data_IF_647421073153
#
_entry.id   IF_647421073153
#
_cell.length_a   1.000
_cell.length_b   1.000
_cell.length_c   1.000
_cell.angle_alpha   90.00
_cell.angle_beta   90.00
_cell.angle_gamma   90.00
#
_symmetry.space_group_name_H-M   'P 1'
#
loop_
_entity.id
_entity.type
_entity.pdbx_description
1 polymer ?
#
# COMPACT_ATOMS: atom_id res chain seq x y z
N UNK A 1 32.47 -51.65 -50.73
CA UNK A 1 31.26 -51.81 -49.58
C UNK A 1 31.60 -50.67 -48.32
N UNK A 2 31.11 -49.96 -48.66
CA UNK A 2 30.72 -48.30 -47.21
C UNK A 2 29.56 -48.38 -46.73
N UNK A 3 29.59 -48.84 -45.07
CA UNK A 3 28.19 -49.04 -44.99
C UNK A 3 28.34 -47.95 -44.37
N UNK A 4 27.47 -47.14 -44.68
CA UNK A 4 26.69 -46.13 -43.71
C UNK A 4 25.99 -46.13 -42.59
N UNK A 5 26.22 -45.67 -41.53
CA UNK A 5 25.82 -45.99 -40.05
C UNK A 5 25.07 -44.45 -39.95
N UNK A 6 23.93 -44.59 -39.42
CA UNK A 6 22.80 -43.28 -39.58
C UNK A 6 22.90 -43.33 -37.99
N UNK A 7 23.52 -41.41 -37.94
CA UNK A 7 23.22 -41.07 -36.38
C UNK A 7 21.67 -40.70 -36.25
N UNK A 8 21.43 -41.54 -34.78
CA UNK A 8 20.38 -41.13 -34.25
C UNK A 8 20.03 -40.35 -33.48
N UNK A 9 19.92 -38.93 -33.97
CA UNK A 9 19.67 -37.75 -33.09
C UNK A 9 18.38 -37.58 -32.26
N UNK A 10 19.25 -37.88 -30.77
CA UNK A 10 17.95 -38.42 -29.64
C UNK A 10 17.28 -36.71 -29.26
N UNK A 11 16.29 -36.66 -29.90
CA UNK A 11 16.25 -35.17 -28.86
C UNK A 11 15.48 -35.58 -27.96
N UNK A 12 16.52 -35.19 -26.67
CA UNK A 12 16.08 -34.67 -25.10
C UNK A 12 14.82 -34.02 -25.37
N UNK A 13 13.48 -34.55 -25.42
CA UNK A 13 12.96 -33.72 -24.47
C UNK A 13 12.74 -33.72 -23.08
N UNK A 14 13.82 -32.26 -22.38
CA UNK A 14 13.65 -32.03 -20.85
C UNK A 14 11.70 -31.98 -20.81
N UNK A 15 10.96 -32.27 -19.88
CA UNK A 15 9.87 -31.74 -19.52
C UNK A 15 10.13 -30.85 -19.08
N UNK A 16 9.70 -29.57 -19.39
CA UNK A 16 9.77 -28.04 -18.57
C UNK A 16 9.09 -28.90 -17.46
N UNK A 17 9.17 -28.16 -16.20
CA UNK A 17 8.35 -28.39 -15.26
C UNK A 17 7.63 -27.75 -15.48
N UNK A 18 6.00 -28.02 -15.61
CA UNK A 18 4.72 -27.60 -15.44
C UNK A 18 4.92 -26.92 -14.44
N UNK A 19 5.12 -25.71 -14.53
CA UNK A 19 5.26 -24.77 -13.04
C UNK A 19 3.94 -24.17 -12.81
N UNK A 20 3.45 -24.65 -11.24
CA UNK A 20 2.45 -23.18 -10.27
C UNK A 20 1.78 -22.33 -11.44
N UNK A 21 0.47 -22.01 -11.70
CA UNK A 21 0.09 -21.13 -12.39
C UNK A 21 0.97 -19.61 -12.20
N UNK A 22 1.49 -19.80 -13.73
CA UNK A 22 2.18 -18.35 -13.86
C UNK A 22 1.52 -17.82 -14.22
N UNK A 23 1.75 -15.84 -13.54
CA UNK A 23 0.89 -15.18 -14.25
C UNK A 23 1.07 -15.02 -15.23
N UNK A 24 -0.23 -14.18 -16.83
CA UNK A 24 0.06 -13.78 -17.82
C UNK A 24 1.26 -12.70 -17.55
N UNK A 25 0.64 -11.64 -16.77
CA UNK A 25 1.43 -10.73 -16.40
C UNK A 25 2.44 -10.96 -15.80
N UNK A 26 3.77 -10.04 -16.21
CA UNK A 26 5.30 -10.33 -15.45
C UNK A 26 5.84 -9.44 -15.10
N UNK A 27 6.05 -9.50 -13.51
CA UNK A 27 6.59 -8.55 -12.60
C UNK A 27 8.19 -8.37 -13.03
N UNK A 28 8.56 -7.57 -13.16
CA UNK A 28 9.99 -6.57 -13.93
C UNK A 28 10.92 -6.62 -13.04
N UNK A 29 10.52 -5.53 -11.86
CA UNK A 29 11.43 -5.24 -10.44
C UNK A 29 10.40 -4.82 -9.63
N UNK A 30 10.99 -4.65 -8.94
CA UNK A 30 10.33 -4.11 -7.65
C UNK A 30 11.17 -3.54 -6.10
N UNK A 31 10.64 -2.82 -5.45
CA UNK A 31 11.39 -1.91 -4.98
C UNK A 31 10.18 -1.76 -3.41
N UNK A 32 10.51 -1.69 -2.17
CA UNK A 32 10.21 -1.33 -1.41
C UNK A 32 11.32 -0.27 -0.45
N UNK A 33 10.36 0.85 0.15
CA UNK A 33 11.20 2.26 0.39
C UNK A 33 10.46 3.25 1.54
N UNK A 34 11.01 3.21 2.82
CA UNK A 34 10.96 4.00 4.01
C UNK A 34 10.76 5.48 3.57
N UNK A 35 10.06 6.56 3.41
CA UNK A 35 9.83 7.64 3.40
C UNK A 35 8.83 8.88 4.37
N UNK A 36 9.17 9.87 4.70
CA UNK A 36 8.69 10.43 5.53
C UNK A 36 7.78 11.59 4.70
N UNK A 37 6.72 11.62 4.87
CA UNK A 37 5.23 12.42 4.18
C UNK A 37 4.96 13.09 5.38
N UNK A 38 4.50 14.66 5.05
CA UNK A 38 3.74 15.19 6.05
C UNK A 38 2.33 14.81 5.92
N UNK A 39 1.70 15.35 6.96
CA UNK A 39 0.63 14.45 7.38
C UNK A 39 -1.03 14.75 6.40
N UNK A 40 -0.36 16.30 5.87
CA UNK A 40 -1.17 16.79 5.13
C UNK A 40 -1.37 16.47 3.96
N UNK A 41 -0.70 15.32 3.60
CA UNK A 41 0.39 14.98 1.71
C UNK A 41 0.09 13.48 2.03
N UNK A 42 -0.60 13.24 3.02
CA UNK A 42 -0.31 11.66 2.83
C UNK A 42 -1.46 10.88 2.16
N UNK A 43 -0.67 10.77 0.84
CA UNK A 43 -1.84 9.79 -0.21
C UNK A 43 -2.28 8.20 0.15
N UNK A 44 -1.83 8.17 1.29
CA UNK A 44 -2.65 7.00 1.73
C UNK A 44 -3.99 6.82 1.96
N UNK A 45 -4.73 6.16 1.61
CA UNK A 45 -6.50 6.19 2.04
C UNK A 45 -5.92 5.49 3.48
N UNK A 46 -6.90 6.07 4.36
CA UNK A 46 -6.46 5.94 6.11
C UNK A 46 -7.17 4.53 5.82
N UNK A 47 -6.39 3.10 6.11
CA UNK A 47 -7.13 1.51 6.34
C UNK A 47 -7.46 1.55 7.44
N UNK A 48 -8.25 2.90 8.50
CA UNK A 48 -9.49 2.80 9.29
C UNK A 48 -10.29 3.55 9.27
N UNK A 49 -11.29 2.90 10.22
CA UNK A 49 -12.61 3.95 9.97
C UNK A 49 -11.80 5.25 10.19
N UNK A 50 -11.93 6.18 9.54
CA UNK A 50 -12.10 7.82 9.49
C UNK A 50 -12.42 8.13 10.99
N UNK A 51 -11.12 8.76 11.90
CA UNK A 51 -11.29 8.87 13.17
C UNK A 51 -12.79 9.84 13.09
N UNK A 52 -14.04 9.29 13.97
CA UNK A 52 -14.79 10.66 14.12
C UNK A 52 -14.74 11.57 14.08
N UNK A 53 -15.34 12.66 13.41
CA UNK A 53 -14.61 13.57 13.42
C UNK A 53 -15.87 14.31 14.17
N UNK A 54 -15.42 14.09 15.40
CA UNK A 54 -16.41 14.66 16.50
C UNK A 54 -16.25 16.44 16.40
N UNK A 55 -17.32 16.47 15.53
CA UNK A 55 -17.81 17.85 15.33
C UNK A 55 -17.99 18.74 16.55
N UNK A 56 -16.56 19.26 16.88
CA UNK A 56 -17.03 19.76 18.84
C UNK A 56 -17.59 20.23 18.42
N UNK A 57 -18.86 19.92 19.15
CA UNK A 57 -20.25 20.56 19.29
C UNK A 57 -20.01 21.87 20.45
N UNK A 58 -19.94 22.61 19.55
CA UNK A 58 -20.19 24.18 20.54
C UNK A 58 -21.28 24.47 21.28
N UNK A 59 -22.25 23.73 20.92
CA UNK A 59 -22.75 24.11 22.54
C UNK A 59 -22.88 23.19 23.60
N UNK A 60 -21.63 21.87 23.05
CA UNK A 60 -21.22 20.78 24.17
C UNK A 60 -20.52 22.02 24.98
N UNK A 61 -19.13 22.61 24.49
CA UNK A 61 -17.94 23.65 25.13
C UNK A 61 -18.46 24.64 25.77
N UNK A 62 -19.93 25.03 25.63
CA UNK A 62 -20.56 26.16 25.70
C UNK A 62 -21.54 25.91 27.32
N UNK A 63 -22.12 24.69 26.55
CA UNK A 63 -22.71 24.06 28.30
C UNK A 63 -21.99 23.58 29.34
N UNK A 64 -20.85 22.85 28.99
CA UNK A 64 -19.89 22.76 30.13
C UNK A 64 -18.81 23.90 31.19
N UNK A 65 -19.10 25.04 29.88
CA UNK A 65 -18.91 26.13 30.62
C UNK A 65 -19.80 27.10 31.28
N UNK A 66 -21.09 26.51 30.85
CA UNK A 66 -22.24 27.54 31.78
C UNK A 66 -22.12 26.58 33.11
N UNK A 67 -22.01 25.01 33.01
CA UNK A 67 -21.94 24.50 34.57
C UNK A 67 -20.71 24.30 35.37
N UNK A 68 -19.50 25.32 35.12
CA UNK A 68 -18.43 25.38 35.84
C UNK A 68 -18.83 26.53 37.01
N UNK A 69 -18.50 26.02 38.36
CA UNK A 69 -18.73 26.64 39.16
C UNK A 69 -18.20 28.23 39.36
N UNK A 70 -19.22 29.30 39.86
CA UNK A 70 -18.76 30.29 39.77
C UNK A 70 -17.58 30.52 40.63
N UNK A 71 -16.11 30.84 40.01
CA UNK A 71 -14.56 31.22 40.87
C UNK A 71 -13.80 30.60 39.95
N UNK A 72 -13.77 29.36 39.14
CA UNK A 72 -13.16 29.00 38.01
C UNK A 72 -13.06 29.38 36.56
N UNK A 73 -13.57 30.63 36.65
CA UNK A 73 -13.73 31.22 34.79
C UNK A 73 -12.76 32.21 35.21
N UNK A 74 -11.80 32.33 34.19
CA UNK A 74 -10.61 33.32 33.94
C UNK A 74 -11.88 34.11 33.42
N UNK A 75 -11.88 35.58 34.15
CA UNK A 75 -12.89 36.83 33.73
C UNK A 75 -12.49 37.11 32.22
N UNK A 76 -10.86 37.04 31.70
CA UNK A 76 -10.70 37.42 30.72
C UNK A 76 -10.64 36.85 29.61
N UNK A 77 -11.29 35.48 29.91
CA UNK A 77 -11.41 34.49 28.78
C UNK A 77 -13.36 35.00 27.83
N UNK A 78 -14.06 35.36 28.76
CA UNK A 78 -15.44 35.69 28.33
C UNK A 78 -15.74 37.31 27.72
N UNK A 79 -14.60 37.76 27.50
CA UNK A 79 -14.49 39.62 27.33
C UNK A 79 -14.29 39.51 25.70
N UNK A 80 -15.14 39.96 24.74
CA UNK A 80 -14.42 39.95 23.30
C UNK A 80 -13.24 40.19 23.05
N UNK A 81 -12.48 40.92 23.98
CA UNK A 81 -11.03 41.13 23.77
C UNK A 81 -10.02 39.43 23.65
N UNK A 82 -10.54 39.06 25.08
CA UNK A 82 -10.02 37.87 25.52
C UNK A 82 -10.38 36.63 24.27
N UNK A 83 -11.31 36.73 23.43
CA UNK A 83 -12.04 35.83 22.36
C UNK A 83 -11.00 36.56 21.53
N UNK A 84 -11.20 37.28 20.74
CA UNK A 84 -9.95 37.60 19.82
C UNK A 84 -8.64 37.32 20.20
N UNK A 85 -8.23 38.09 21.62
CA UNK A 85 -7.13 37.10 21.80
C UNK A 85 -6.64 35.88 21.50
N UNK A 86 -7.95 34.52 21.94
CA UNK A 86 -7.47 33.41 21.81
C UNK A 86 -7.64 32.58 20.69
N UNK A 87 -8.28 33.34 19.71
CA UNK A 87 -8.35 33.19 18.01
C UNK A 87 -7.60 33.68 17.57
N UNK A 88 -6.57 34.90 17.66
CA UNK A 88 -5.32 34.94 16.91
C UNK A 88 -4.57 34.18 17.52
N UNK A 89 -4.02 33.55 18.83
CA UNK A 89 -3.42 32.65 19.36
C UNK A 89 -3.56 31.00 18.20
N UNK A 90 -4.58 31.02 18.15
CA UNK A 90 -5.47 29.43 17.67
C UNK A 90 -4.68 29.81 16.15
N UNK A 91 -4.83 30.91 15.56
CA UNK A 91 -4.32 31.13 14.19
C UNK A 91 -2.90 31.04 14.05
N UNK A 92 -2.16 31.94 14.77
CA UNK A 92 -0.75 31.81 15.22
C UNK A 92 -0.19 30.03 15.24
N UNK A 93 -0.92 29.91 16.34
CA UNK A 93 -0.44 28.31 16.48
C UNK A 93 -0.57 27.40 15.47
N UNK A 94 -1.54 27.56 14.53
CA UNK A 94 -2.13 26.67 13.73
C UNK A 94 -0.76 27.12 12.31
N UNK A 95 -0.40 28.44 12.05
CA UNK A 95 0.15 28.81 11.50
C UNK A 95 2.18 28.56 11.59
N UNK A 96 2.57 28.17 12.75
CA UNK A 96 3.77 27.62 13.23
C UNK A 96 3.82 26.36 13.84
N UNK A 97 2.72 25.17 13.47
CA UNK A 97 2.74 24.32 13.48
C UNK A 97 3.38 23.71 12.45
N UNK A 98 4.68 23.26 13.10
CA UNK A 98 5.56 22.13 11.64
C UNK A 98 4.48 20.96 11.43
N UNK A 99 4.13 20.69 10.07
CA UNK A 99 3.28 20.08 9.93
C UNK A 99 3.98 18.69 10.04
N UNK A 100 3.44 17.69 11.03
CA UNK A 100 3.89 16.45 11.59
C UNK A 100 4.26 15.27 10.51
N UNK A 101 5.16 14.62 10.82
CA UNK A 101 5.66 13.97 9.75
C UNK A 101 5.36 12.49 9.84
N UNK A 102 5.03 11.94 9.10
CA UNK A 102 4.75 10.54 9.62
C UNK A 102 5.39 9.36 8.59
N UNK A 103 5.66 8.17 8.76
CA UNK A 103 6.98 7.40 8.42
C UNK A 103 5.82 6.67 7.54
N UNK A 104 5.80 6.03 5.98
CA UNK A 104 4.98 5.76 5.39
C UNK A 104 6.37 5.11 4.33
N UNK A 105 5.49 3.93 3.88
CA UNK A 105 6.40 2.72 2.63
C UNK A 105 5.37 3.14 1.54
N UNK A 106 6.81 3.07 0.46
CA UNK A 106 6.66 3.36 -0.96
C UNK A 106 6.34 2.29 -1.49
N UNK A 107 5.55 1.29 -2.31
CA UNK A 107 6.07 0.51 -2.92
C UNK A 107 5.89 0.68 -4.31
N UNK A 108 7.15 0.43 -5.24
CA UNK A 108 7.15 0.63 -7.08
C UNK A 108 7.48 -0.85 -7.18
N UNK A 109 6.33 -0.80 -8.20
CA UNK A 109 6.53 -2.29 -8.70
C UNK A 109 6.13 -2.01 -10.09
N UNK A 110 7.19 -2.67 -11.01
CA UNK A 110 6.96 -2.31 -12.47
C UNK A 110 6.48 -3.89 -13.28
N UNK A 111 5.80 -3.65 -13.61
CA UNK A 111 5.16 -5.24 -14.86
C UNK A 111 4.87 -4.70 -15.87
N UNK A 112 4.96 -6.00 -16.69
CA UNK A 112 5.06 -6.13 -18.41
C UNK A 112 3.39 -7.32 -18.68
N UNK A 113 2.58 -6.20 -19.57
CA UNK A 113 1.74 -7.16 -20.16
C UNK A 113 2.43 -8.07 -21.18
N UNK A 114 2.57 -9.19 -21.46
CA UNK A 114 3.28 -10.11 -23.09
C UNK A 114 1.61 -10.42 -23.72
N UNK A 115 0.72 -10.21 -23.25
CA UNK A 115 -0.59 -10.70 -23.67
C UNK A 115 -1.07 -9.52 -24.37
N UNK A 116 -2.52 -10.42 -25.37
CA UNK A 116 -2.98 -9.29 -26.32
C UNK A 116 -3.64 -8.70 -25.54
N UNK A 117 -4.44 -8.81 -24.58
CA UNK A 117 -5.59 -8.05 -23.80
C UNK A 117 -4.98 -7.22 -22.67
N UNK A 118 -5.74 -5.64 -23.29
CA UNK A 118 -5.23 -4.91 -21.71
C UNK A 118 -5.67 -5.23 -20.62
N UNK A 119 -5.23 -4.75 -19.55
CA UNK A 119 -5.10 -4.71 -18.29
C UNK A 119 -5.89 -4.05 -17.50
N UNK A 120 -6.72 -3.92 -16.91
CA UNK A 120 -7.53 -2.49 -15.66
C UNK A 120 -6.86 -2.68 -14.63
N UNK A 121 -7.06 -3.82 -13.98
CA UNK A 121 -7.28 -3.88 -12.40
C UNK A 121 -6.37 -5.29 -12.29
N UNK A 122 -5.42 -4.98 -11.21
CA UNK A 122 -4.18 -5.74 -10.76
C UNK A 122 -4.72 -6.19 -9.19
N UNK A 123 -4.81 -7.10 -9.00
CA UNK A 123 -4.27 -7.91 -7.23
C UNK A 123 -2.89 -8.12 -7.16
N UNK A 124 -2.40 -7.23 -6.42
CA UNK A 124 -0.68 -7.42 -6.03
C UNK A 124 -0.55 -8.25 -4.75
N UNK A 125 0.70 -8.90 -4.34
CA UNK A 125 0.93 -9.11 -3.00
C UNK A 125 1.96 -9.20 -3.15
N UNK A 126 2.68 -7.95 -1.63
CA UNK A 126 4.20 -7.74 -1.74
C UNK A 126 4.37 -8.60 -0.67
N UNK A 127 5.51 -9.81 -0.75
CA UNK A 127 5.72 -10.16 0.40
C UNK A 127 7.32 -10.17 0.46
N UNK A 128 7.25 -10.13 2.43
CA UNK A 128 8.49 -9.89 2.90
C UNK A 128 9.01 -10.93 3.81
N UNK A 129 9.89 -11.95 3.37
CA UNK A 129 10.50 -13.23 3.31
C UNK A 129 11.35 -13.36 4.51
N UNK A 130 11.51 -13.42 6.31
CA UNK A 130 12.75 -13.59 6.95
C UNK A 130 13.87 -14.35 5.99
N UNK A 131 14.85 -13.62 6.04
CA UNK A 131 16.20 -14.83 5.54
C UNK A 131 16.84 -15.98 6.77
N UNK A 132 16.36 -15.24 8.02
CA UNK A 132 16.87 -16.36 9.02
C UNK A 132 15.29 -17.16 9.45
N UNK A 133 14.22 -16.82 9.06
CA UNK A 133 13.07 -17.93 8.91
C UNK A 133 12.45 -17.66 7.49
N UNK A 134 12.72 -18.16 6.48
CA UNK A 134 11.92 -17.97 5.10
C UNK A 134 10.23 -18.83 5.38
N UNK A 135 9.89 -19.39 6.63
CA UNK A 135 8.24 -19.38 6.53
C UNK A 135 7.48 -18.65 7.11
N UNK A 136 8.48 -17.45 7.40
CA UNK A 136 7.82 -15.99 8.42
C UNK A 136 8.03 -15.00 7.20
N UNK A 137 6.59 -15.15 6.57
CA UNK A 137 6.21 -14.46 5.51
C UNK A 137 5.39 -13.32 5.85
N UNK A 138 5.77 -12.11 5.80
CA UNK A 138 4.65 -11.02 5.96
C UNK A 138 4.05 -10.46 4.44
N UNK A 139 2.67 -10.36 4.21
CA UNK A 139 2.28 -10.09 3.04
C UNK A 139 1.23 -8.83 2.65
N UNK A 140 1.52 -7.80 2.12
CA UNK A 140 0.88 -6.95 2.11
C UNK A 140 -0.19 -6.90 0.64
N UNK A 141 -0.73 -6.79 0.29
CA UNK A 141 -2.03 -7.04 -0.43
C UNK A 141 -2.15 -5.48 -0.96
N UNK A 142 -2.44 -5.67 -2.59
CA UNK A 142 -3.19 -4.11 -2.96
C UNK A 142 -4.05 -4.39 -3.99
N UNK A 143 -4.78 -3.19 -4.01
CA UNK A 143 -6.20 -3.42 -5.51
C UNK A 143 -5.33 -2.11 -6.56
N UNK A 144 -4.78 -2.19 -7.72
CA UNK A 144 -4.15 -1.39 -9.05
C UNK A 144 -4.99 -1.34 -9.51
N UNK A 145 -4.76 -0.12 -10.27
CA UNK A 145 -5.91 0.12 -11.20
C UNK A 145 -4.72 0.51 -12.15
N UNK A 146 -4.01 -0.44 -13.31
CA UNK A 146 -3.33 -0.68 -14.07
C UNK A 146 -3.43 0.05 -15.16
N UNK A 147 -4.76 -0.01 -15.89
CA UNK A 147 -4.62 0.48 -17.51
C UNK A 147 -3.19 0.00 -17.93
N UNK A 148 -3.45 -1.69 -18.54
CA UNK A 148 -1.74 -1.61 -19.05
C UNK A 148 -1.97 -2.14 -20.46
N UNK A 149 -1.66 -1.24 -21.23
CA UNK A 149 -1.60 -2.00 -22.39
C UNK A 149 -0.96 -3.31 -23.25
N UNK A 150 -1.33 -3.93 -24.04
CA UNK A 150 -0.80 -5.30 -24.84
C UNK A 150 0.80 -5.10 -24.85
N UNK A 151 1.30 -5.82 -24.58
CA UNK A 151 3.29 -5.64 -24.86
C UNK A 151 3.79 -4.48 -24.05
N UNK A 152 3.02 -3.80 -22.49
CA UNK A 152 3.70 -2.45 -22.19
C UNK A 152 4.12 -2.52 -21.11
N UNK A 153 5.09 -1.88 -20.51
CA UNK A 153 5.33 -1.96 -19.51
C UNK A 153 4.85 -0.85 -18.59
N UNK A 154 4.54 -1.10 -17.16
CA UNK A 154 4.38 0.46 -16.31
C UNK A 154 4.52 0.38 -14.78
N UNK A 155 5.23 1.11 -14.13
CA UNK A 155 5.47 1.38 -13.14
C UNK A 155 4.12 1.23 -12.21
N UNK A 156 3.80 0.73 -11.57
CA UNK A 156 2.45 0.81 -10.85
C UNK A 156 3.60 1.48 -9.09
N UNK A 157 3.10 1.88 -8.16
CA UNK A 157 2.99 2.90 -7.37
C UNK A 157 2.03 2.53 -6.22
N UNK A 158 2.32 1.89 -4.75
CA UNK A 158 1.17 2.03 -3.80
C UNK A 158 1.92 2.40 -2.58
N UNK A 159 1.22 2.99 -1.87
CA UNK A 159 1.53 3.55 -0.18
C UNK A 159 1.17 2.94 0.64
N UNK A 160 1.61 2.87 1.99
CA UNK A 160 1.22 2.27 3.06
C UNK A 160 1.66 2.82 4.28
N UNK A 161 1.19 2.62 5.53
CA UNK A 161 1.70 2.89 6.83
C UNK A 161 2.12 1.68 7.69
N UNK A 162 1.73 0.62 6.89
CA UNK A 162 2.22 -0.84 7.30
C UNK A 162 3.72 -0.80 5.78
N UNK A 163 4.86 -1.42 6.50
CA UNK A 163 6.27 -1.64 5.90
C UNK A 163 6.37 -3.15 6.24
N UNK A 164 7.64 -3.64 5.88
CA UNK A 164 8.11 -4.82 6.48
C UNK A 164 8.20 -5.09 8.11
N UNK A 165 7.81 -6.53 8.55
CA UNK A 165 7.67 -6.65 10.07
C UNK A 165 9.37 -5.93 10.65
N UNK A 166 8.95 -5.16 11.85
CA UNK A 166 9.86 -4.88 12.35
C UNK A 166 10.38 -6.32 13.06
N UNK A 167 11.50 -6.45 12.35
CA UNK A 167 12.85 -7.24 13.31
C UNK A 167 13.70 -6.37 13.90
N UNK A 168 13.84 -6.90 15.13
CA UNK A 168 15.07 -6.38 16.01
C UNK A 168 16.18 -6.98 15.60
N UNK A 169 16.93 -7.13 14.79
CA UNK A 169 18.51 -7.44 14.35
C UNK A 169 19.37 -6.53 14.63
N UNK A 170 20.05 -7.03 15.68
CA UNK A 170 21.15 -6.38 16.15
C UNK A 170 22.71 -6.12 15.19
N UNK A 171 22.28 -7.08 14.29
CA UNK A 171 23.29 -6.59 13.07
C UNK A 171 22.71 -5.76 12.15
N UNK A 172 21.53 -5.36 11.90
CA UNK A 172 20.94 -4.32 11.31
C UNK A 172 21.69 -2.67 11.59
N UNK A 173 22.20 -2.66 13.07
CA UNK A 173 22.95 -1.13 13.40
C UNK A 173 24.00 -1.10 13.08
N UNK A 174 24.57 -2.29 12.16
CA UNK A 174 25.76 -1.55 10.85
C UNK A 174 25.23 -0.96 9.79
N UNK A 175 25.67 0.26 9.53
CA UNK A 175 25.55 1.01 8.55
C UNK A 175 25.44 0.93 6.97
N UNK A 176 25.65 -0.35 6.70
CA UNK A 176 25.63 -1.20 5.61
C UNK A 176 24.97 -2.49 5.45
N UNK A 177 24.12 -2.85 6.58
CA UNK A 177 23.80 -4.10 6.53
C UNK A 177 22.54 -4.04 5.10
N UNK A 178 22.62 -5.36 4.11
CA UNK A 178 21.63 -5.98 3.24
C UNK A 178 20.36 -5.77 3.98
N UNK A 179 19.34 -5.27 3.76
CA UNK A 179 17.75 -6.24 3.70
C UNK A 179 17.73 -7.18 4.29
N UNK A 180 16.97 -7.25 5.75
CA UNK A 180 17.00 -8.65 6.21
C UNK A 180 15.84 -9.50 5.72
N UNK A 181 15.56 -8.63 4.86
CA UNK A 181 13.90 -9.95 4.30
C UNK A 181 14.69 -9.90 2.51
N UNK A 182 13.80 -11.19 2.62
CA UNK A 182 14.19 -11.33 0.42
C UNK A 182 12.24 -10.98 0.74
N UNK A 183 12.33 -10.26 -0.78
CA UNK A 183 11.53 -9.84 -1.70
C UNK A 183 10.62 -10.18 -2.32
N UNK A 184 9.32 -9.97 -2.55
CA UNK A 184 8.80 -10.93 -3.68
C UNK A 184 7.23 -9.88 -3.89
N UNK A 185 7.30 -10.18 -5.10
CA UNK A 185 5.89 -9.39 -5.47
C UNK A 185 4.86 -10.73 -6.32
N UNK A 186 4.08 -11.41 -5.57
CA UNK A 186 3.05 -11.81 -6.82
C UNK A 186 1.82 -11.55 -6.96
N UNK A 187 1.27 -11.61 -8.12
CA UNK A 187 -0.04 -11.63 -8.86
C UNK A 187 -0.85 -12.38 -8.48
N UNK A 188 -1.93 -11.77 -7.90
CA UNK A 188 -3.25 -12.73 -7.28
C UNK A 188 -4.23 -13.16 -8.72
N UNK A 189 -4.73 -11.51 -8.52
CA UNK A 189 -5.85 -11.39 -9.84
C UNK A 189 -5.30 -10.40 -10.98
N UNK A 190 -6.14 -10.99 -12.25
CA UNK A 190 -6.04 -9.98 -13.45
C UNK A 190 -6.97 -9.64 -13.82
N UNK A 191 -7.86 -8.30 -13.57
CA UNK A 191 -9.08 -8.07 -14.71
C UNK A 191 -8.53 -7.78 -15.77
N UNK A 192 -9.24 -8.14 -16.82
CA UNK A 192 -8.94 -7.61 -17.98
C UNK A 192 -9.70 -6.42 -18.71
N UNK A 193 -9.63 -5.49 -19.92
CA UNK A 193 -10.53 -4.74 -20.41
C UNK A 193 -12.14 -5.36 -20.87
N UNK A 194 -11.57 -6.25 -21.44
CA UNK A 194 -12.74 -7.00 -21.80
C UNK A 194 -13.80 -8.07 -21.18
N UNK A 195 -13.35 -7.99 -19.93
CA UNK A 195 -13.96 -8.48 -18.46
C UNK A 195 -13.69 -10.05 -18.27
N UNK A 196 -12.75 -10.26 -19.07
CA UNK A 196 -12.12 -11.51 -18.36
C UNK A 196 -11.46 -11.67 -17.30
N UNK A 197 -11.23 -12.51 -16.57
CA UNK A 197 -10.66 -12.66 -15.64
C UNK A 197 -9.56 -13.93 -15.29
N UNK A 198 -8.56 -13.52 -15.02
CA UNK A 198 -7.32 -14.43 -14.32
C UNK A 198 -7.08 -14.24 -13.11
N UNK A 199 -6.76 -15.73 -12.25
CA UNK A 199 -6.95 -15.73 -10.77
C UNK A 199 -6.07 -16.59 -10.73
N UNK A 200 -4.94 -16.72 -9.53
CA UNK A 200 -4.00 -17.67 -8.94
C UNK A 200 -4.94 -18.67 -8.55
N UNK A 201 -4.60 -20.06 -8.84
CA UNK A 201 -5.25 -20.84 -7.97
C UNK A 201 -5.39 -21.01 -6.09
N UNK A 202 -4.44 -21.12 -5.78
CA UNK A 202 -4.17 -20.84 -4.43
C UNK A 202 -5.08 -19.93 -3.93
N UNK A 203 -5.44 -18.33 -4.44
CA UNK A 203 -6.03 -17.38 -3.97
C UNK A 203 -7.15 -17.63 -4.05
N UNK A 204 -7.68 -16.59 -3.02
CA UNK A 204 -9.04 -16.74 -2.46
C UNK A 204 -9.38 -15.18 -2.38
N UNK A 205 -10.58 -15.07 -3.62
CA UNK A 205 -10.75 -13.29 -3.66
C UNK A 205 -11.93 -13.01 -2.20
N UNK A 206 -12.73 -13.95 -1.81
CA UNK A 206 -13.40 -13.92 -0.19
C UNK A 206 -12.84 -13.87 0.78
N UNK A 207 -11.41 -13.84 0.90
CA UNK A 207 -10.29 -13.36 2.05
C UNK A 207 -9.96 -12.39 2.01
N UNK A 208 -9.95 -11.14 1.11
CA UNK A 208 -10.18 -9.70 0.80
C UNK A 208 -11.16 -8.90 0.68
N UNK A 209 -12.39 -9.62 0.89
CA UNK A 209 -14.23 -9.07 0.22
C UNK A 209 -14.30 -7.84 0.95
N UNK A 210 -14.06 -7.58 2.22
CA UNK A 210 -14.40 -6.38 3.12
C UNK A 210 -13.15 -5.36 3.02
N UNK A 211 -12.03 -5.70 2.65
CA UNK A 211 -11.00 -4.67 2.64
C UNK A 211 -11.46 -4.39 1.08
N UNK A 212 -12.05 -5.26 -0.12
CA UNK A 212 -11.83 -4.78 -1.52
C UNK A 212 -12.97 -3.86 -1.43
N UNK A 213 -14.52 -3.91 -0.35
CA UNK A 213 -15.76 -3.14 -0.63
C UNK A 213 -15.29 -1.81 0.09
N UNK A 214 -14.70 -1.75 1.01
CA UNK A 214 -14.26 -0.44 1.50
C UNK A 214 -13.20 0.24 0.80
N UNK A 215 -12.10 -0.29 0.10
CA UNK A 215 -11.43 0.33 -0.96
C UNK A 215 -11.67 0.98 -2.11
N UNK A 216 -12.92 0.01 -2.51
CA UNK A 216 -13.88 0.70 -3.64
C UNK A 216 -14.94 1.69 -3.53
N UNK A 217 -15.13 1.72 -2.32
CA UNK A 217 -16.38 2.68 -1.82
C UNK A 217 -15.83 3.96 -2.02
N UNK A 218 -14.53 4.54 -1.72
CA UNK A 218 -14.18 5.73 -2.13
C UNK A 218 -13.88 5.97 -3.25
N UNK A 219 -14.29 7.13 -4.43
CA UNK A 219 -13.84 7.82 -5.67
C UNK A 219 -11.90 7.25 -5.51
N UNK A 220 -11.40 6.76 -6.43
CA UNK A 220 -10.53 7.03 -7.30
C UNK A 220 -10.15 8.63 -7.66
N UNK A 221 -8.67 8.67 -7.16
CA UNK A 221 -8.34 9.61 -7.38
C UNK A 221 -6.94 9.99 -8.27
N UNK A 222 -5.68 10.73 -7.80
CA UNK A 222 -4.53 10.10 -8.66
C UNK A 222 -3.51 8.63 -8.05
N UNK A 223 -4.16 7.78 -7.02
CA UNK A 223 -3.36 7.05 -6.63
C UNK A 223 -3.36 5.80 -8.00
N UNK A 224 -2.38 4.71 -8.10
CA UNK A 224 -2.53 4.10 -8.67
C UNK A 224 -3.33 2.45 -7.87
N UNK A 225 -2.50 2.46 -6.66
CA UNK A 225 -2.92 1.17 -5.90
C UNK A 225 -2.97 1.70 -4.25
N UNK A 226 -4.00 0.64 -4.05
CA UNK A 226 -4.60 1.08 -2.41
C UNK A 226 -4.48 -0.68 -1.71
N UNK A 227 -4.03 -0.28 -0.73
CA UNK A 227 -3.83 -1.22 0.21
C UNK A 227 -5.54 -2.55 0.58
N UNK A 228 -5.14 -3.53 0.72
CA UNK A 228 -6.69 -4.12 0.52
C UNK A 228 -6.38 -4.71 2.38
#
# INVERSE_FOLDING_TARGET
MRTLLPLLLALLFVPMPQGQDASPVVVVSHKCAKTKQSEDKVEVPPNGPAPAMIAQNKNFARNVRANEPPGNRDPNQDTIDGRSAALERSVQESRTRQPKTIDVYGYKIKVQNPTSQAVDILFLEYQFSDRSNPENVTRRQFLCVANLVPGKQKELRAFSLNGPPDVVNVKSLEKNSASPFDEKVVINRIEYRGGSVWQRKDWRFSEITDSYLRVTSTPWTTEMCRGL
#
